data_IF_171645165988
#
_entry.id   IF_171645165988
#
_cell.length_a   1.000
_cell.length_b   1.000
_cell.length_c   1.000
_cell.angle_alpha   90.00
_cell.angle_beta   90.00
_cell.angle_gamma   90.00
#
_symmetry.space_group_name_H-M   'P 1'
#
loop_
_entity.id
_entity.type
_entity.pdbx_description
1 polymer ?
#
# COMPACT_ATOMS: atom_id res chain seq x y z
N UNK A 1 7.57 -1.29 78.22
CA UNK A 1 8.99 -2.22 78.60
C UNK A 1 9.99 -0.97 78.18
N UNK A 2 11.13 -1.06 79.15
CA UNK A 2 11.93 0.21 79.26
C UNK A 2 13.05 -0.26 78.39
N UNK A 3 13.66 0.34 77.78
CA UNK A 3 15.60 0.91 77.18
C UNK A 3 15.25 2.08 76.78
N UNK A 4 15.99 2.96 77.87
CA UNK A 4 17.51 2.96 78.39
C UNK A 4 18.04 4.07 77.17
N UNK A 5 18.31 5.15 77.78
CA UNK A 5 19.29 6.62 77.46
C UNK A 5 20.88 6.26 76.90
N UNK A 6 20.74 7.21 75.71
CA UNK A 6 22.20 8.03 75.62
C UNK A 6 21.83 9.17 75.60
N UNK A 7 22.57 9.79 76.40
CA UNK A 7 22.91 11.52 75.96
C UNK A 7 24.07 11.65 75.56
N UNK A 8 24.10 12.38 74.70
CA UNK A 8 25.47 13.12 74.67
C UNK A 8 25.03 14.38 73.65
N UNK A 9 25.51 15.87 74.28
CA UNK A 9 25.43 16.98 73.58
C UNK A 9 26.55 17.15 72.92
N UNK A 10 26.40 17.96 72.07
CA UNK A 10 27.48 18.47 71.29
C UNK A 10 26.96 19.60 70.33
N UNK A 11 27.81 20.99 70.29
CA UNK A 11 27.69 21.89 70.40
C UNK A 11 28.61 21.95 68.90
N UNK A 12 28.17 22.49 67.86
CA UNK A 12 28.78 22.73 66.99
C UNK A 12 28.57 24.04 65.74
N UNK A 13 28.84 25.17 66.51
CA UNK A 13 29.53 26.08 65.39
C UNK A 13 28.67 26.63 64.07
N UNK A 14 28.09 27.73 63.51
CA UNK A 14 27.88 28.18 62.32
C UNK A 14 28.93 28.24 61.72
N UNK A 15 29.07 28.37 60.30
CA UNK A 15 29.79 28.88 59.40
C UNK A 15 28.77 28.56 58.18
N UNK A 16 28.44 29.29 57.52
CA UNK A 16 28.11 29.42 55.75
C UNK A 16 29.16 28.90 54.94
N UNK A 17 28.63 28.33 53.54
CA UNK A 17 29.14 28.86 52.43
C UNK A 17 28.33 28.09 51.20
N UNK A 18 27.99 28.57 50.22
CA UNK A 18 27.38 28.11 48.57
C UNK A 18 26.22 27.14 48.96
N UNK A 19 24.92 27.77 48.57
CA UNK A 19 24.46 27.81 46.91
C UNK A 19 24.79 27.33 46.10
N UNK A 20 25.01 25.67 46.11
CA UNK A 20 25.15 25.27 44.60
C UNK A 20 24.49 25.45 43.70
N UNK A 21 23.87 26.77 43.38
CA UNK A 21 22.70 26.57 42.05
C UNK A 21 23.33 25.99 41.35
N UNK A 22 23.27 24.82 40.83
CA UNK A 22 23.69 24.39 39.60
C UNK A 22 22.48 24.20 39.15
N UNK A 23 22.57 25.88 38.37
CA UNK A 23 21.71 25.87 37.08
C UNK A 23 22.48 24.92 35.92
N UNK A 24 22.36 24.14 35.97
CA UNK A 24 22.26 22.96 34.73
C UNK A 24 21.49 23.28 33.78
N UNK A 25 21.95 24.27 32.84
CA UNK A 25 21.36 24.91 31.56
C UNK A 25 20.20 23.16 30.92
N UNK A 26 19.20 23.57 31.36
CA UNK A 26 18.55 22.25 30.23
C UNK A 26 18.74 22.44 29.01
N UNK A 27 19.48 22.21 27.99
CA UNK A 27 19.52 21.80 27.01
C UNK A 27 18.22 21.52 26.42
N UNK A 28 17.49 22.51 26.03
CA UNK A 28 15.76 22.58 24.75
C UNK A 28 16.40 21.53 23.95
N UNK A 29 16.30 20.36 23.94
CA UNK A 29 16.69 19.59 22.65
C UNK A 29 15.01 19.93 21.76
N UNK A 30 15.22 20.29 20.59
CA UNK A 30 14.00 21.17 19.58
C UNK A 30 13.79 19.84 19.30
N UNK A 31 12.26 19.22 19.34
CA UNK A 31 12.02 18.41 18.43
C UNK A 31 11.59 18.47 17.01
N UNK A 32 11.69 17.35 15.96
CA UNK A 32 11.71 17.54 15.14
C UNK A 32 11.25 15.77 14.47
N UNK A 33 9.77 16.09 13.54
CA UNK A 33 9.29 15.75 12.98
C UNK A 33 8.82 16.04 11.66
N UNK A 34 9.24 15.41 10.20
CA UNK A 34 9.08 15.72 8.87
C UNK A 34 8.57 13.87 8.38
N UNK A 35 7.47 14.11 7.13
CA UNK A 35 7.73 13.14 6.63
C UNK A 35 7.38 13.53 5.03
N UNK A 36 8.08 12.93 4.41
CA UNK A 36 8.12 12.78 2.73
C UNK A 36 6.53 12.90 1.37
N UNK A 37 6.54 13.61 0.81
CA UNK A 37 5.34 13.51 -0.35
C UNK A 37 5.12 12.54 -0.25
N UNK A 38 3.62 11.88 -0.84
CA UNK A 38 3.24 10.43 -1.45
C UNK A 38 2.65 10.75 -2.83
N UNK A 39 2.85 10.28 -3.83
CA UNK A 39 2.36 10.59 -5.21
C UNK A 39 0.96 9.91 -5.28
N UNK A 40 -0.11 9.98 -6.29
CA UNK A 40 -1.35 9.75 -6.48
C UNK A 40 -1.29 8.11 -6.69
N UNK A 41 -1.41 6.96 -5.71
CA UNK A 41 -2.47 5.46 -6.00
C UNK A 41 -2.78 5.38 -7.24
N UNK A 42 -2.97 4.50 -7.98
CA UNK A 42 -3.56 3.62 -9.16
C UNK A 42 -4.74 2.79 -8.59
N UNK A 43 -5.96 2.55 -9.11
CA UNK A 43 -7.17 2.19 -8.62
C UNK A 43 -7.07 0.69 -8.55
N UNK A 44 -5.65 0.26 -8.79
CA UNK A 44 -5.60 -1.19 -8.26
C UNK A 44 -5.00 -1.09 -6.39
N UNK A 45 -4.79 -2.52 -6.31
CA UNK A 45 -3.66 -2.45 -4.76
C UNK A 45 -2.19 -1.91 -4.80
N UNK A 46 -1.49 -1.42 -4.31
CA UNK A 46 -0.52 -0.34 -4.44
C UNK A 46 0.45 -0.62 -3.14
N UNK A 47 1.32 -0.23 -3.22
CA UNK A 47 2.70 0.04 -1.68
C UNK A 47 3.57 0.80 -2.38
N UNK A 48 3.62 2.09 -1.32
CA UNK A 48 4.55 3.18 -1.85
C UNK A 48 5.18 3.28 -0.43
N UNK A 49 6.62 3.47 -0.43
CA UNK A 49 7.64 3.92 1.04
C UNK A 49 7.39 5.39 1.16
N UNK A 50 7.01 5.95 2.20
CA UNK A 50 7.44 7.14 2.73
C UNK A 50 8.65 7.40 3.74
N UNK A 51 9.48 8.46 3.69
CA UNK A 51 10.39 8.90 4.69
C UNK A 51 9.75 9.19 6.13
N UNK A 52 10.14 8.93 7.10
CA UNK A 52 10.22 9.78 8.32
C UNK A 52 11.48 10.17 8.20
N UNK A 53 11.43 11.93 8.79
CA UNK A 53 12.86 12.15 9.04
C UNK A 53 12.16 13.09 10.94
N UNK A 54 12.96 12.89 11.85
CA UNK A 54 12.37 12.98 13.15
C UNK A 54 13.73 12.62 14.13
N UNK A 55 14.27 12.91 15.19
CA UNK A 55 14.89 12.82 16.28
C UNK A 55 13.88 12.19 18.01
N UNK A 56 12.65 11.82 17.42
CA UNK A 56 11.84 11.42 18.51
C UNK A 56 10.96 10.04 18.07
N UNK A 57 10.19 9.14 18.93
CA UNK A 57 9.53 8.71 18.62
C UNK A 57 8.36 8.90 18.26
N UNK A 58 7.74 8.39 17.13
CA UNK A 58 6.64 8.74 16.42
C UNK A 58 5.77 7.28 16.25
N UNK A 59 4.23 7.43 15.93
CA UNK A 59 3.71 6.75 15.79
C UNK A 59 2.26 7.11 14.84
N UNK A 60 1.76 6.33 14.43
CA UNK A 60 0.53 6.86 12.75
C UNK A 60 -0.45 6.63 13.60
N UNK A 61 -1.78 7.33 12.87
CA UNK A 61 -3.02 7.56 13.10
C UNK A 61 -4.33 7.50 12.03
N UNK A 62 -4.65 6.10 11.66
CA UNK A 62 -5.43 5.95 10.89
C UNK A 62 -6.20 5.14 10.88
N UNK A 63 -7.45 6.23 10.68
CA UNK A 63 -8.78 5.66 10.38
C UNK A 63 -9.25 5.14 9.24
N UNK A 64 -8.59 4.95 8.05
CA UNK A 64 -9.11 4.30 6.82
C UNK A 64 -9.11 3.01 6.85
N UNK A 65 -10.10 2.45 6.40
CA UNK A 65 -10.13 0.63 6.21
C UNK A 65 -9.38 0.67 4.72
N UNK A 66 -8.86 0.92 4.01
CA UNK A 66 -8.29 0.81 2.80
C UNK A 66 -6.73 0.83 3.29
N UNK A 67 -6.38 1.80 3.82
CA UNK A 67 -4.65 1.97 3.73
C UNK A 67 -4.24 1.02 5.69
N UNK A 68 -3.30 0.63 4.87
CA UNK A 68 -2.33 -0.38 6.06
C UNK A 68 -0.52 0.61 5.85
N UNK A 69 -0.63 0.60 7.04
CA UNK A 69 0.81 1.18 7.58
C UNK A 69 1.71 0.06 8.20
N UNK A 70 3.15 0.37 7.72
CA UNK A 70 3.61 -0.56 8.50
C UNK A 70 4.99 -0.01 8.62
N UNK A 71 6.10 0.34 9.35
CA UNK A 71 5.69 0.05 10.85
C UNK A 71 4.61 0.59 10.96
N UNK A 72 3.67 0.93 12.20
CA UNK A 72 3.07 1.94 12.69
C UNK A 72 3.81 2.83 13.70
N UNK A 73 4.80 2.64 14.16
CA UNK A 73 5.37 3.37 14.75
C UNK A 73 6.96 3.28 14.59
N UNK A 74 7.77 4.29 15.11
CA UNK A 74 9.38 4.40 15.15
C UNK A 74 9.55 5.20 15.77
N UNK A 75 11.45 5.10 16.00
CA UNK A 75 11.97 6.21 16.64
C UNK A 75 13.32 6.76 16.03
N UNK A 76 13.10 8.04 15.95
CA UNK A 76 14.35 8.71 14.94
C UNK A 76 14.04 8.84 13.59
N UNK A 77 14.69 8.61 12.85
CA UNK A 77 14.21 8.79 11.23
C UNK A 77 13.99 7.04 11.12
N UNK A 78 13.20 7.40 10.27
CA UNK A 78 12.63 5.65 9.80
C UNK A 78 11.86 5.95 8.41
N UNK A 79 11.24 4.97 8.31
CA UNK A 79 10.05 4.50 6.73
C UNK A 79 9.43 3.89 6.79
N UNK A 80 7.76 4.19 6.01
CA UNK A 80 6.84 3.37 6.71
C UNK A 80 6.28 3.34 5.30
N UNK A 81 5.60 1.99 4.92
CA UNK A 81 4.92 1.41 3.79
C UNK A 81 3.62 1.67 4.09
N UNK A 82 2.78 2.78 2.90
CA UNK A 82 1.47 2.70 2.89
C UNK A 82 1.40 1.61 1.64
N UNK A 83 0.23 0.70 2.11
CA UNK A 83 -0.47 0.11 1.50
C UNK A 83 -1.67 0.26 1.27
N UNK A 84 -2.61 0.17 0.09
CA UNK A 84 -3.82 0.43 -0.23
C UNK A 84 -4.70 -0.52 -0.60
N UNK A 85 -5.56 -0.49 -0.56
CA UNK A 85 -6.80 -1.86 -0.90
C UNK A 85 -6.80 -1.43 -2.51
N UNK A 86 -7.39 -2.24 -3.81
CA UNK A 86 -7.97 -1.70 -4.87
C UNK A 86 -9.23 -0.80 -4.63
N UNK A 87 -9.37 0.73 -4.84
CA UNK A 87 -10.68 1.47 -5.10
C UNK A 87 -11.49 0.36 -6.59
N UNK A 88 -12.82 0.01 -5.25
CA UNK A 88 -13.66 -0.32 -6.42
C UNK A 88 -14.57 0.41 -7.21
N UNK A 89 -14.39 1.72 -6.77
CA UNK A 89 -15.20 2.82 -7.13
C UNK A 89 -14.77 3.76 -8.23
N UNK A 90 -15.98 4.32 -9.42
CA UNK A 90 -15.60 4.93 -10.17
C UNK A 90 -15.37 6.12 -10.02
N UNK A 91 -15.08 6.67 -9.29
CA UNK A 91 -14.78 8.00 -8.59
C UNK A 91 -13.39 7.77 -7.34
N UNK A 92 -12.38 9.07 -7.47
CA UNK A 92 -11.19 9.44 -7.13
C UNK A 92 -11.85 9.05 -5.56
N UNK A 93 -10.58 8.25 -4.35
CA UNK A 93 -11.24 8.01 -3.40
C UNK A 93 -10.20 8.83 -3.09
N UNK A 94 -9.85 9.34 -1.32
CA UNK A 94 -8.83 10.25 -0.24
C UNK A 94 -9.33 9.49 1.39
N UNK A 95 -7.58 9.46 1.81
CA UNK A 95 -7.93 9.25 2.77
C UNK A 95 -6.78 10.10 3.39
N UNK A 96 -6.66 10.19 5.01
CA UNK A 96 -5.94 11.14 6.04
C UNK A 96 -5.30 10.22 6.77
N UNK A 97 -3.87 9.75 6.65
CA UNK A 97 -2.82 9.13 7.97
C UNK A 97 -2.03 10.39 8.70
N UNK A 98 -1.99 10.56 10.40
CA UNK A 98 -0.77 11.20 10.70
C UNK A 98 -0.05 10.60 11.32
N UNK A 99 0.96 11.13 11.01
CA UNK A 99 2.40 10.76 11.79
C UNK A 99 2.22 11.75 12.91
N UNK A 100 2.59 11.38 14.31
CA UNK A 100 2.75 11.86 15.75
C UNK A 100 4.14 11.99 16.23
N UNK A 101 4.27 12.63 16.96
CA UNK A 101 5.35 12.49 17.69
C UNK A 101 5.76 13.62 18.64
N UNK A 102 6.25 13.44 19.79
CA UNK A 102 5.83 14.64 20.97
C UNK A 102 4.64 15.95 20.49
N UNK A 103 4.22 16.83 20.73
CA UNK A 103 3.42 18.05 20.26
C UNK A 103 3.49 17.65 18.50
N UNK A 104 4.06 17.37 18.09
CA UNK A 104 4.50 17.58 16.12
C UNK A 104 2.98 16.68 15.73
N UNK A 105 2.10 16.76 14.58
CA UNK A 105 1.41 16.21 13.99
C UNK A 105 1.65 16.38 12.49
N UNK A 106 1.76 15.50 11.98
CA UNK A 106 2.24 15.45 10.26
C UNK A 106 1.00 15.03 9.16
N UNK A 107 0.18 15.19 8.72
CA UNK A 107 -1.30 14.75 8.04
C UNK A 107 -0.55 14.14 6.52
N UNK A 108 -0.62 13.26 5.89
CA UNK A 108 -0.34 13.26 4.74
C UNK A 108 -1.83 12.52 4.27
N UNK A 109 -1.79 13.00 3.16
CA UNK A 109 -3.51 12.75 2.47
C UNK A 109 -2.80 11.91 0.85
N UNK A 110 -3.57 10.78 1.11
CA UNK A 110 -3.64 10.05 0.18
C UNK A 110 -4.35 9.51 -0.85
N UNK A 111 -4.20 9.96 -2.03
CA UNK A 111 -5.34 10.09 -2.85
C UNK A 111 -5.11 8.93 -3.93
N UNK A 112 -6.17 8.06 -4.26
CA UNK A 112 -6.02 6.94 -4.96
C UNK A 112 -7.10 7.03 -6.34
N UNK A 113 -6.73 7.19 -7.34
CA UNK A 113 -7.80 7.04 -8.41
C UNK A 113 -9.01 6.40 -8.37
N UNK A 114 -9.84 6.67 -9.25
CA UNK A 114 -10.73 6.06 -9.47
C UNK A 114 -10.79 4.86 -10.57
N UNK A 115 -11.42 3.59 -10.54
CA UNK A 115 -11.45 2.41 -11.38
C UNK A 115 -12.07 2.86 -12.49
N UNK A 116 -11.29 2.88 -13.44
CA UNK A 116 -11.81 2.86 -14.88
C UNK A 116 -13.03 2.37 -14.92
N UNK A 117 -13.82 3.07 -16.01
CA UNK A 117 -15.33 2.44 -16.09
C UNK A 117 -15.01 1.55 -17.47
N UNK A 118 -15.34 -0.14 -17.23
CA UNK A 118 -15.36 -0.37 -18.14
C UNK A 118 -17.10 0.18 -18.98
N UNK A 119 -17.08 0.54 -19.70
CA UNK A 119 -18.51 0.88 -20.58
C UNK A 119 -19.00 0.01 -21.20
N UNK A 120 -18.76 -1.58 -21.04
CA UNK A 120 -19.45 -2.24 -22.05
C UNK A 120 -19.63 -2.11 -23.39
N UNK A 121 -19.01 -0.90 -23.96
CA UNK A 121 -19.39 -0.70 -25.25
C UNK A 121 -17.85 -1.03 -26.03
N UNK A 122 -18.54 -2.28 -26.45
CA UNK A 122 -17.56 -3.22 -27.22
C UNK A 122 -17.51 -3.24 -29.00
N UNK A 123 -16.52 -3.30 -29.22
CA UNK A 123 -16.46 -2.38 -30.94
C UNK A 123 -16.32 -3.95 -31.36
N UNK A 124 -17.18 -4.35 -32.97
CA UNK A 124 -17.23 -5.40 -32.97
C UNK A 124 -16.15 -5.43 -34.65
N UNK A 125 -15.11 -4.03 -34.49
CA UNK A 125 -13.99 -4.62 -35.69
C UNK A 125 -12.86 -4.39 -34.81
N UNK A 126 -13.08 -4.89 -33.68
CA UNK A 126 -11.41 -4.78 -32.90
C UNK A 126 -11.38 -6.48 -32.67
N UNK A 127 -10.17 -6.70 -32.38
CA UNK A 127 -10.10 -8.30 -31.77
C UNK A 127 -10.44 -8.45 -30.30
N UNK A 128 -10.99 -9.34 -29.54
CA UNK A 128 -11.06 -9.89 -28.67
C UNK A 128 -10.23 -9.31 -27.73
N UNK A 129 -9.14 -9.53 -27.66
CA UNK A 129 -8.03 -8.72 -26.95
C UNK A 129 -7.95 -7.19 -26.80
N UNK A 130 -8.32 -6.39 -27.95
CA UNK A 130 -9.00 -5.18 -27.36
C UNK A 130 -10.46 -4.65 -26.85
N UNK A 131 -11.16 -5.63 -27.21
CA UNK A 131 -12.55 -5.65 -26.33
C UNK A 131 -12.17 -6.06 -24.56
N UNK A 132 -11.31 -6.85 -24.33
CA UNK A 132 -11.27 -7.50 -23.23
C UNK A 132 -9.72 -7.55 -22.73
N UNK A 133 -9.25 -7.47 -21.43
CA UNK A 133 -7.74 -7.33 -21.11
C UNK A 133 -7.75 -9.66 -20.93
N UNK A 134 -6.32 -10.23 -21.83
CA UNK A 134 -6.63 -10.90 -21.87
C UNK A 134 -4.86 -11.24 -21.35
N UNK A 135 -4.31 -10.19 -20.84
CA UNK A 135 -2.68 -10.23 -20.26
C UNK A 135 -2.46 -11.48 -19.88
N UNK A 136 -3.58 -12.19 -19.07
CA UNK A 136 -3.37 -13.30 -18.21
C UNK A 136 -3.78 -14.60 -18.48
N UNK A 137 -4.09 -14.33 -19.92
CA UNK A 137 -4.74 -15.59 -20.18
C UNK A 137 -4.00 -16.95 -21.39
N UNK A 138 -4.29 -17.64 -20.97
CA UNK A 138 -3.91 -18.77 -22.39
C UNK A 138 -5.06 -19.01 -23.67
N UNK A 139 -5.51 -19.13 -24.20
CA UNK A 139 -6.42 -19.93 -24.94
C UNK A 139 -5.88 -21.50 -25.96
N UNK A 140 -6.54 -21.88 -25.43
CA UNK A 140 -6.80 -23.61 -25.98
C UNK A 140 -7.68 -23.69 -27.14
N UNK A 141 -7.34 -23.78 -28.40
CA UNK A 141 -8.55 -23.84 -29.54
C UNK A 141 -8.47 -25.47 -29.76
N UNK A 142 -9.34 -26.32 -30.45
CA UNK A 142 -9.60 -27.74 -30.90
C UNK A 142 -8.89 -27.74 -32.43
N UNK A 143 -7.84 -27.41 -32.58
CA UNK A 143 -6.58 -27.72 -33.71
C UNK A 143 -5.35 -28.46 -33.38
N UNK A 144 -5.20 -29.34 -34.29
CA UNK A 144 -4.10 -30.56 -33.60
C UNK A 144 -3.31 -29.85 -34.75
N UNK A 145 -2.02 -29.29 -34.53
CA UNK A 145 -0.83 -29.51 -35.30
C UNK A 145 -0.23 -30.55 -35.71
N UNK A 146 -0.38 -31.92 -35.49
CA UNK A 146 0.33 -33.57 -35.80
C UNK A 146 0.85 -33.50 -34.76
N UNK A 147 0.62 -33.08 -33.11
CA UNK A 147 1.23 -33.81 -32.13
C UNK A 147 -0.08 -34.43 -31.27
N UNK A 148 -1.26 -34.56 -31.74
CA UNK A 148 -2.40 -35.25 -30.78
C UNK A 148 -3.38 -34.32 -29.69
N UNK A 149 -2.78 -33.26 -29.47
CA UNK A 149 -3.10 -32.16 -28.55
C UNK A 149 -3.53 -30.29 -29.36
N UNK A 150 -4.70 -30.09 -28.26
CA UNK A 150 -5.22 -28.82 -28.71
C UNK A 150 -4.26 -27.62 -29.10
N UNK A 151 -4.46 -26.73 -29.60
CA UNK A 151 -3.41 -25.79 -29.87
C UNK A 151 -3.65 -24.58 -29.11
N UNK A 152 -2.54 -24.63 -28.60
CA UNK A 152 -2.39 -23.60 -27.18
C UNK A 152 -1.95 -21.84 -27.79
N UNK A 153 -2.79 -20.97 -27.55
CA UNK A 153 -2.32 -19.52 -27.86
C UNK A 153 -2.39 -19.11 -26.92
N UNK A 154 -0.44 -18.68 -26.62
CA UNK A 154 0.32 -17.84 -25.56
C UNK A 154 -0.55 -16.06 -25.08
N UNK A 155 -0.90 -16.34 -23.74
CA UNK A 155 -0.60 -14.54 -23.85
C UNK A 155 -0.51 -13.64 -25.11
N UNK A 156 1.00 -14.11 -25.18
CA UNK A 156 1.72 -12.73 -26.13
C UNK A 156 1.04 -13.21 -27.42
N UNK A 157 0.54 -14.02 -28.17
CA UNK A 157 -0.25 -14.08 -29.20
C UNK A 157 -1.34 -13.47 -28.81
N UNK A 158 -2.11 -13.92 -27.57
CA UNK A 158 -3.79 -13.88 -28.02
C UNK A 158 -3.46 -12.07 -27.68
N UNK A 159 -3.25 -11.56 -27.25
CA UNK A 159 -3.06 -9.89 -27.12
C UNK A 159 -2.22 -9.20 -28.68
N UNK A 160 -1.67 -10.29 -29.64
CA UNK A 160 -1.31 -9.29 -30.84
C UNK A 160 -2.34 -9.90 -31.49
N UNK A 161 -3.33 -9.06 -31.28
CA UNK A 161 -5.26 -9.35 -32.35
C UNK A 161 -5.71 -10.61 -32.91
N UNK A 162 -4.90 -11.76 -31.99
CA UNK A 162 -5.13 -13.14 -32.45
C UNK A 162 -6.44 -13.30 -32.82
N UNK A 163 -7.05 -14.18 -33.79
CA UNK A 163 -8.84 -14.64 -34.08
C UNK A 163 -8.88 -15.90 -34.77
N UNK A 164 -9.53 -16.60 -34.63
CA UNK A 164 -9.83 -17.42 -35.24
C UNK A 164 -11.46 -17.87 -35.28
N UNK A 165 -12.00 -17.15 -36.26
CA UNK A 165 -13.46 -17.11 -37.21
C UNK A 165 -14.19 -18.61 -37.01
N UNK A 166 -14.02 -19.60 -36.26
CA UNK A 166 -14.31 -21.16 -35.98
C UNK A 166 -14.03 -20.91 -34.51
N UNK A 167 -13.67 -20.71 -33.90
CA UNK A 167 -13.58 -21.09 -32.50
C UNK A 167 -13.41 -19.91 -31.57
N UNK A 168 -12.72 -18.95 -31.86
CA UNK A 168 -12.55 -18.00 -30.98
C UNK A 168 -12.51 -16.30 -31.99
N UNK A 169 -13.48 -15.65 -31.94
CA UNK A 169 -13.38 -14.43 -32.57
C UNK A 169 -14.55 -13.29 -31.75
N UNK A 170 -14.63 -11.90 -32.39
CA UNK A 170 -15.47 -10.83 -32.39
C UNK A 170 -16.69 -10.86 -32.94
N UNK A 171 -17.99 -11.20 -32.42
CA UNK A 171 -19.46 -11.38 -32.64
C UNK A 171 -19.38 -9.70 -33.40
N UNK A 172 -20.48 -9.29 -34.36
CA UNK A 172 -21.11 -8.56 -34.52
C UNK A 172 -21.33 -7.41 -33.50
N UNK A 173 -21.57 -7.56 -32.62
CA UNK A 173 -21.94 -6.82 -31.10
C UNK A 173 -20.79 -6.73 -30.20
N UNK A 174 -19.88 -6.99 -30.90
CA UNK A 174 -17.82 -6.67 -30.44
C UNK A 174 -18.00 -7.63 -28.95
N UNK A 175 -18.98 -8.68 -28.95
CA UNK A 175 -18.74 -9.38 -27.87
C UNK A 175 -17.79 -10.81 -28.16
N UNK A 176 -17.24 -10.81 -27.55
CA UNK A 176 -15.82 -12.54 -27.68
C UNK A 176 -16.74 -14.07 -27.65
N UNK A 177 -16.81 -14.27 -28.77
CA UNK A 177 -17.42 -15.53 -29.22
C UNK A 177 -16.46 -16.71 -28.52
N UNK A 178 -16.70 -18.08 -28.00
CA UNK A 178 -15.72 -19.08 -27.86
C UNK A 178 -16.45 -19.98 -28.47
N UNK A 179 -16.72 -20.97 -29.58
CA UNK A 179 -17.17 -22.02 -30.11
C UNK A 179 -16.42 -23.55 -29.22
N UNK A 180 -17.08 -24.21 -28.93
CA UNK A 180 -16.49 -25.74 -28.71
C UNK A 180 -17.21 -27.07 -29.61
N UNK A 181 -17.08 -27.43 -30.41
CA UNK A 181 -17.86 -28.40 -31.67
C UNK A 181 -17.74 -29.76 -30.88
N UNK A 182 -18.56 -30.53 -30.92
CA UNK A 182 -18.73 -31.97 -30.07
C UNK A 182 -17.78 -32.62 -30.32
N UNK A 183 -17.23 -32.58 -31.37
CA UNK A 183 -15.59 -33.09 -31.37
C UNK A 183 -14.55 -32.01 -31.28
N UNK A 184 -13.93 -32.25 -31.24
CA UNK A 184 -12.07 -31.78 -30.79
C UNK A 184 -11.35 -32.19 -30.05
N UNK A 185 -10.06 -32.18 -29.74
CA UNK A 185 -9.18 -32.46 -28.84
C UNK A 185 -9.58 -32.05 -27.86
N UNK A 186 -9.12 -33.20 -26.67
CA UNK A 186 -9.01 -32.59 -25.07
C UNK A 186 -7.82 -31.62 -24.89
N UNK A 187 -7.88 -30.34 -24.24
CA UNK A 187 -7.13 -29.45 -23.12
C UNK A 187 -6.16 -30.02 -22.55
N UNK A 188 -4.76 -30.12 -22.58
CA UNK A 188 -3.96 -30.69 -21.83
C UNK A 188 -4.07 -30.47 -20.54
#
# INVERSE_FOLDING_TARGET
MKLLNIVCAVLFLTVGFSCNSSDSGEEEQVDILDVSTVSEFSASEETKLITVTANLYWYTANNNDWITLSPTNGTNNGSINISVTANPNTTVRTGSVNVIGGDISKNITITQAAKAESTGVLDANLAPSKNFDLSTWNLSIPEDKGDGTALTITVAQINADYQNSKYFYTNTDGGMVFKCPVAGLKPL
#
